data_IF_134314081041
#
_entry.id   IF_134314081041
#
_cell.length_a   1.000
_cell.length_b   1.000
_cell.length_c   1.000
_cell.angle_alpha   90.00
_cell.angle_beta   90.00
_cell.angle_gamma   90.00
#
_symmetry.space_group_name_H-M   'P 1'
#
loop_
_entity.id
_entity.type
_entity.pdbx_description
1 polymer ?
#
# COMPACT_ATOMS: atom_id res chain seq x y z
N UNK A 1 -10.73 -10.55 3.95
CA UNK A 1 -11.13 -8.99 3.87
C UNK A 1 -10.76 -8.54 5.77
N UNK A 2 -10.54 -9.51 6.11
CA UNK A 2 -10.43 -8.90 7.95
C UNK A 2 -8.98 -9.51 8.31
N UNK A 3 -7.77 -9.72 7.58
CA UNK A 3 -6.57 -10.05 8.06
C UNK A 3 -6.00 -8.06 8.18
N UNK A 4 -6.74 -7.00 7.36
CA UNK A 4 -6.57 -5.66 8.02
C UNK A 4 -6.93 -5.37 8.78
N UNK A 5 -7.56 -6.01 10.02
CA UNK A 5 -8.24 -5.27 11.40
C UNK A 5 -7.42 -4.45 12.32
N UNK A 6 -6.03 -5.72 12.53
CA UNK A 6 -5.14 -5.03 13.32
C UNK A 6 -4.26 -3.77 12.06
N UNK A 7 -3.97 -4.07 10.92
CA UNK A 7 -3.40 -3.29 10.22
C UNK A 7 -4.15 -2.22 10.36
N UNK A 8 -4.98 -1.56 10.03
CA UNK A 8 -6.31 -0.87 10.10
C UNK A 8 -5.95 0.09 11.08
N UNK A 9 -5.73 -0.24 12.62
CA UNK A 9 -5.22 0.61 13.21
C UNK A 9 -3.69 1.10 13.38
N UNK A 10 -2.92 0.85 13.09
CA UNK A 10 -1.40 1.12 12.87
C UNK A 10 -1.25 2.67 12.28
N UNK A 11 -0.75 3.65 13.20
CA UNK A 11 -0.67 4.90 12.74
C UNK A 11 0.06 5.23 11.17
N UNK A 12 1.25 4.56 10.51
CA UNK A 12 1.77 4.59 9.05
C UNK A 12 0.57 3.72 8.26
N UNK A 13 -0.76 3.38 8.42
CA UNK A 13 -1.68 3.55 7.49
C UNK A 13 -2.92 4.15 7.53
N UNK A 14 -2.79 5.14 8.39
CA UNK A 14 -3.74 6.44 8.42
C UNK A 14 -5.71 5.86 8.35
N UNK A 15 -6.19 5.25 9.64
CA UNK A 15 -6.86 4.28 9.48
C UNK A 15 -7.97 5.07 8.72
N UNK A 16 -8.02 6.24 9.44
CA UNK A 16 -9.58 6.78 8.92
C UNK A 16 -9.75 7.33 7.27
N UNK A 17 -8.50 7.78 6.74
CA UNK A 17 -8.54 7.61 5.26
C UNK A 17 -8.32 5.80 4.75
N UNK A 18 -7.90 5.20 5.45
CA UNK A 18 -7.50 3.78 4.93
C UNK A 18 -9.26 2.88 5.13
N UNK A 19 -10.30 3.36 5.98
CA UNK A 19 -11.48 3.24 5.99
C UNK A 19 -12.36 3.56 4.94
N UNK A 20 -12.10 5.04 4.64
CA UNK A 20 -12.94 5.43 3.27
C UNK A 20 -12.18 4.35 1.99
N UNK A 21 -11.03 4.82 1.74
CA UNK A 21 -10.47 3.61 0.79
C UNK A 21 -11.52 2.40 0.20
N UNK A 22 -10.96 1.68 1.99
CA UNK A 22 -11.63 0.35 1.41
C UNK A 22 -13.10 0.09 1.33
N UNK A 23 -14.19 1.32 1.68
CA UNK A 23 -15.87 1.11 1.94
C UNK A 23 -15.36 1.44 0.17
N UNK A 24 -15.17 2.24 -0.59
CA UNK A 24 -15.49 2.34 -2.19
C UNK A 24 -15.09 1.39 -2.77
N UNK A 25 -13.63 0.55 -2.19
CA UNK A 25 -13.17 -0.58 -2.99
C UNK A 25 -14.30 -2.22 -2.81
N UNK A 26 -14.62 -2.00 -1.19
CA UNK A 26 -15.76 -2.47 -0.88
C UNK A 26 -17.07 -2.97 -1.93
N UNK A 27 -17.59 -1.55 -2.53
CA UNK A 27 -18.45 -0.80 -2.91
C UNK A 27 -17.85 -1.51 -4.57
N UNK A 28 -17.25 -1.48 -5.46
CA UNK A 28 -17.09 -1.52 -6.40
C UNK A 28 -17.22 -3.35 -6.34
N UNK A 29 -16.02 -3.76 -5.17
CA UNK A 29 -15.88 -5.37 -5.84
C UNK A 29 -17.51 -5.70 -5.67
N UNK A 30 -18.77 -5.42 -4.88
CA UNK A 30 -19.78 -5.84 -4.63
C UNK A 30 -20.74 -5.38 -5.98
N UNK A 31 -20.43 -4.65 -6.39
CA UNK A 31 -20.80 -3.99 -7.89
C UNK A 31 -20.61 -4.82 -9.00
N UNK A 32 -19.32 -5.04 -9.03
CA UNK A 32 -18.75 -5.47 -9.62
C UNK A 32 -19.26 -7.35 -10.05
N UNK A 33 -19.05 -8.02 -8.66
CA UNK A 33 -18.96 -9.27 -8.51
C UNK A 33 -20.44 -10.06 -8.60
N UNK A 34 -22.09 -8.55 -8.05
CA UNK A 34 -22.98 -9.11 -8.42
C UNK A 34 -23.31 -8.75 -10.34
N UNK A 35 -22.75 -8.00 -10.86
CA UNK A 35 -23.39 -8.05 -12.25
C UNK A 35 -22.27 -9.28 -12.98
N UNK A 36 -21.40 -10.20 -12.70
CA UNK A 36 -21.20 -11.23 -13.20
C UNK A 36 -22.15 -12.62 -13.33
N UNK A 37 -22.51 -13.40 -14.09
CA UNK A 37 -23.20 -14.26 -14.68
C UNK A 37 -22.27 -15.66 -14.73
N UNK A 38 -21.34 -15.38 -14.63
CA UNK A 38 -20.54 -16.43 -15.18
C UNK A 38 -19.87 -17.06 -13.86
N UNK A 39 -19.54 -17.21 -12.91
CA UNK A 39 -19.07 -17.07 -11.63
C UNK A 39 -17.94 -16.56 -11.08
N UNK A 40 -17.55 -15.46 -12.39
CA UNK A 40 -16.15 -15.19 -12.13
C UNK A 40 -16.43 -13.88 -10.65
N UNK A 41 -15.42 -13.60 -10.29
CA UNK A 41 -15.44 -13.06 -8.87
C UNK A 41 -13.76 -12.70 -8.73
N UNK A 42 -13.99 -11.37 -7.83
CA UNK A 42 -12.71 -10.50 -7.65
C UNK A 42 -13.00 -10.29 -6.17
N UNK A 43 -11.41 -10.71 -5.69
CA UNK A 43 -11.30 -10.24 -4.32
C UNK A 43 -10.76 -8.79 -3.63
N UNK A 44 -10.80 -8.50 -3.08
CA UNK A 44 -10.27 -7.03 -2.10
C UNK A 44 -9.12 -7.31 -2.25
N UNK A 45 -8.72 -7.99 -1.51
CA UNK A 45 -7.01 -8.01 -1.87
C UNK A 45 -6.73 -7.77 -3.29
N UNK A 46 -6.67 -8.57 -4.39
CA UNK A 46 -7.04 -8.33 -5.83
C UNK A 46 -7.46 -6.81 -6.08
N UNK A 47 -8.49 -6.51 -6.37
CA UNK A 47 -8.73 -4.90 -5.99
C UNK A 47 -7.70 -3.72 -5.62
N UNK A 48 -7.36 -3.96 -4.37
CA UNK A 48 -6.34 -3.20 -3.86
C UNK A 48 -4.95 -2.72 -4.56
N UNK A 49 -4.91 -3.83 -5.22
CA UNK A 49 -3.40 -4.09 -5.58
C UNK A 49 -3.49 -3.50 -7.59
N UNK A 50 -5.03 -3.79 -8.01
CA UNK A 50 -5.07 -3.40 -9.16
C UNK A 50 -5.91 -1.72 -9.21
N UNK A 51 -6.58 -1.05 -8.24
CA UNK A 51 -6.65 -0.03 -7.54
C UNK A 51 -5.06 0.61 -7.82
N UNK A 52 -4.17 0.07 -6.78
CA UNK A 52 -2.82 0.71 -7.11
C UNK A 52 -2.10 0.81 -8.13
N UNK A 53 -1.87 -0.56 -9.30
CA UNK A 53 -1.86 0.05 -10.36
C UNK A 53 -2.51 0.95 -11.02
N UNK A 54 -3.67 1.14 -11.13
CA UNK A 54 -4.51 2.31 -12.13
C UNK A 54 -4.35 3.59 -11.73
N UNK A 55 -3.68 3.74 -10.33
CA UNK A 55 -3.39 5.14 -9.59
C UNK A 55 -2.04 5.29 -10.21
N UNK A 56 -0.54 4.17 -10.31
CA UNK A 56 0.31 4.64 -11.25
C UNK A 56 0.28 4.79 -12.66
N UNK A 57 -0.54 4.58 -13.07
CA UNK A 57 -0.81 4.26 -14.72
C UNK A 57 -1.51 5.77 -15.08
N UNK A 58 -2.45 6.41 -13.86
CA UNK A 58 -2.94 7.54 -14.06
C UNK A 58 -1.56 8.04 -13.94
N UNK A 59 -1.20 8.38 -12.97
CA UNK A 59 -0.05 9.71 -12.86
C UNK A 59 1.19 9.22 -13.66
N UNK A 60 1.07 8.38 -14.34
CA UNK A 60 2.18 8.53 -15.77
C UNK A 60 1.38 8.96 -16.81
N UNK A 61 0.26 8.82 -16.85
CA UNK A 61 -0.85 9.88 -18.03
C UNK A 61 -0.87 10.77 -17.08
N UNK A 62 -0.69 11.53 -16.48
CA UNK A 62 -0.27 12.96 -16.91
C UNK A 62 1.08 13.52 -16.80
N UNK A 63 2.09 12.65 -16.40
CA UNK A 63 2.94 12.91 -17.06
C UNK A 63 3.30 12.75 -18.22
N UNK A 64 2.32 12.68 -19.48
CA UNK A 64 2.21 12.41 -20.79
C UNK A 64 3.01 10.72 -21.03
N UNK A 65 3.46 10.24 -20.28
CA UNK A 65 3.36 9.06 -21.04
C UNK A 65 2.38 7.86 -20.31
N UNK A 66 2.64 6.90 -21.57
CA UNK A 66 1.21 5.59 -21.65
C UNK A 66 1.74 4.67 -21.40
N UNK A 67 1.50 4.02 -19.75
CA UNK A 67 2.08 2.71 -19.29
C UNK A 67 1.42 1.94 -19.46
N UNK A 68 1.34 0.51 -19.11
CA UNK A 68 0.57 -0.52 -18.33
C UNK A 68 1.64 -1.15 -17.13
N UNK A 69 0.84 -1.30 -16.34
CA UNK A 69 1.31 -2.20 -15.01
C UNK A 69 1.20 -3.49 -14.77
N UNK A 70 1.97 -4.50 -15.16
CA UNK A 70 1.42 -5.88 -15.03
C UNK A 70 0.65 -6.12 -13.97
N UNK A 71 -0.39 -6.83 -13.76
CA UNK A 71 -1.14 -6.93 -13.04
C UNK A 71 -1.55 -8.77 -13.24
N UNK A 72 -0.99 -9.84 -12.10
CA UNK A 72 -1.75 -10.99 -12.04
C UNK A 72 -3.26 -11.49 -10.95
N UNK A 73 -3.91 -11.45 -11.30
CA UNK A 73 -4.81 -11.64 -10.21
C UNK A 73 -4.96 -12.73 -9.54
N UNK A 74 -5.75 -13.81 -8.58
CA UNK A 74 -5.90 -14.68 -7.62
C UNK A 74 -5.36 -14.94 -6.45
N UNK A 75 -5.52 -13.44 -5.95
CA UNK A 75 -4.97 -13.41 -4.63
C UNK A 75 -6.50 -13.23 -3.62
N UNK A 76 -6.57 -14.03 -2.56
CA UNK A 76 -7.66 -14.73 -1.72
C UNK A 76 -7.71 -14.07 -1.01
N UNK A 77 -9.30 -13.56 -0.05
CA UNK A 77 -9.16 -12.84 1.13
C UNK A 77 -9.33 -13.52 2.39
N UNK A 78 -8.15 -13.29 2.97
CA UNK A 78 -8.45 -14.27 4.23
C UNK A 78 -9.42 -14.02 5.45
N UNK A 79 -9.77 -14.55 6.05
CA UNK A 79 -10.87 -14.66 7.33
C UNK A 79 -10.11 -14.08 8.74
N UNK A 80 -10.99 -13.48 9.45
CA UNK A 80 -10.42 -13.19 11.06
C UNK A 80 -9.93 -14.28 11.48
N UNK A 81 -10.75 -15.44 11.68
CA UNK A 81 -10.27 -17.28 12.21
C UNK A 81 -8.88 -17.49 11.28
N UNK A 82 -8.52 -16.88 10.19
CA UNK A 82 -7.33 -17.85 9.51
C UNK A 82 -5.99 -16.37 9.95
N UNK A 83 -6.22 -15.56 10.53
CA UNK A 83 -5.33 -14.41 11.10
C UNK A 83 -4.88 -14.43 12.61
N UNK A 84 -4.06 -14.85 13.36
CA UNK A 84 -3.53 -14.46 14.75
C UNK A 84 -3.23 -12.86 14.77
N UNK A 85 -3.72 -12.35 15.73
CA UNK A 85 -3.66 -11.07 15.44
C UNK A 85 -2.17 -10.33 16.37
N UNK A 86 -1.90 -11.73 17.28
CA UNK A 86 -0.70 -11.21 17.63
C UNK A 86 0.56 -11.11 17.60
N UNK A 87 0.79 -12.56 16.30
CA UNK A 87 1.94 -12.60 15.58
C UNK A 87 1.96 -11.17 14.53
N UNK A 88 0.80 -10.36 14.16
CA UNK A 88 0.88 -9.63 13.19
C UNK A 88 1.15 -8.14 13.87
N UNK A 89 1.55 -7.91 15.36
CA UNK A 89 1.34 -7.04 15.42
C UNK A 89 3.26 -6.87 15.15
N UNK A 90 4.44 -7.95 15.43
CA UNK A 90 5.46 -7.59 14.74
C UNK A 90 5.84 -6.97 13.48
N UNK A 91 4.33 -6.93 12.60
CA UNK A 91 4.45 -6.35 11.35
C UNK A 91 4.25 -5.05 11.29
N UNK A 92 3.75 -4.23 12.38
CA UNK A 92 3.75 -2.87 12.48
C UNK A 92 5.34 -2.24 12.22
N UNK A 93 5.12 -1.55 11.18
CA UNK A 93 6.81 -0.87 10.75
C UNK A 93 7.09 0.20 11.89
N UNK A 94 7.92 0.32 12.62
CA UNK A 94 8.71 1.29 13.36
C UNK A 94 9.19 2.80 12.68
N UNK A 95 9.35 2.36 11.46
CA UNK A 95 9.64 2.81 10.68
C UNK A 95 9.35 3.09 9.17
N UNK A 96 9.38 4.03 7.75
CA UNK A 96 8.99 3.84 6.76
C UNK A 96 9.05 4.44 5.54
N UNK A 97 10.56 4.52 5.44
CA UNK A 97 11.27 5.99 4.67
C UNK A 97 10.62 5.34 3.37
N UNK A 98 9.99 5.13 2.74
CA UNK A 98 8.92 5.03 1.40
C UNK A 98 7.90 6.09 1.68
N UNK A 99 7.18 5.89 2.82
CA UNK A 99 6.29 6.64 3.11
C UNK A 99 6.30 7.97 3.94
N UNK A 100 7.87 8.33 4.57
CA UNK A 100 8.30 8.90 5.22
C UNK A 100 8.16 9.07 6.26
N UNK A 101 7.61 7.87 6.91
CA UNK A 101 7.21 7.53 8.46
C UNK A 101 8.17 7.58 9.38
N UNK A 102 8.02 7.73 10.82
CA UNK A 102 8.80 7.35 12.07
C UNK A 102 8.23 7.08 12.76
N UNK A 103 7.70 6.34 13.88
CA UNK A 103 6.76 6.01 14.78
C UNK A 103 7.40 6.86 16.09
N UNK A 104 8.66 7.09 16.10
CA UNK A 104 9.13 8.03 17.22
C UNK A 104 11.03 8.24 16.96
N UNK A 105 11.65 8.72 18.14
CA UNK A 105 12.60 8.64 17.98
C UNK A 105 13.87 7.34 18.44
N UNK A 106 14.38 7.11 17.35
CA UNK A 106 15.09 5.82 17.00
C UNK A 106 16.89 6.32 17.74
N UNK A 107 17.83 5.19 18.44
CA UNK A 107 19.28 5.41 17.99
C UNK A 107 19.72 5.47 16.92
N UNK A 108 19.04 4.71 15.79
CA UNK A 108 19.42 4.31 14.58
C UNK A 108 18.80 5.65 13.76
N UNK A 109 19.75 5.93 12.60
CA UNK A 109 19.37 6.97 12.19
C UNK A 109 18.50 6.56 10.90
N UNK A 110 17.66 7.44 10.40
CA UNK A 110 16.58 7.16 9.75
C UNK A 110 16.59 6.77 8.11
N UNK A 111 17.73 7.32 7.82
CA UNK A 111 18.54 6.62 6.38
C UNK A 111 18.71 4.92 6.69
N UNK A 112 19.71 4.30 7.91
CA UNK A 112 19.98 3.25 8.38
C UNK A 112 18.81 2.23 8.45
N UNK A 113 17.25 3.09 8.45
CA UNK A 113 15.83 2.32 8.78
C UNK A 113 15.78 1.71 7.33
N UNK A 114 15.50 2.88 6.47
CA UNK A 114 15.44 3.35 4.89
C UNK A 114 15.98 1.67 4.47
N UNK A 115 17.35 1.59 4.80
CA UNK A 115 18.07 0.54 3.77
C UNK A 115 17.63 -0.82 4.57
N UNK A 116 17.55 -0.62 6.07
CA UNK A 116 16.95 -2.44 6.52
C UNK A 116 15.90 -2.47 5.80
N UNK A 117 14.52 -1.66 5.93
CA UNK A 117 13.44 -1.49 4.98
C UNK A 117 13.43 -2.25 3.75
N UNK A 118 14.17 -1.45 2.84
CA UNK A 118 14.77 -2.28 1.51
C UNK A 118 14.90 -3.31 1.30
N UNK A 119 16.04 -3.81 2.31
CA UNK A 119 16.35 -5.22 2.22
C UNK A 119 15.36 -6.37 2.55
N UNK A 120 14.50 -6.09 3.69
CA UNK A 120 13.35 -6.98 4.24
C UNK A 120 12.62 -6.94 2.79
N UNK A 121 12.35 -5.81 2.18
CA UNK A 121 11.82 -5.71 0.58
C UNK A 121 12.23 -6.31 -0.31
N UNK A 122 14.08 -7.09 -0.75
CA UNK A 122 14.51 -7.74 -1.46
C UNK A 122 15.32 -6.47 -2.99
N UNK A 123 14.85 -5.29 -2.04
CA UNK A 123 15.37 -4.10 -3.47
C UNK A 123 16.70 -3.88 -3.63
N UNK A 124 17.10 -3.87 -4.48
CA UNK A 124 18.40 -3.18 -5.14
C UNK A 124 18.64 -1.94 -4.62
N UNK A 125 20.06 -1.39 -4.64
CA UNK A 125 20.45 0.22 -3.86
C UNK A 125 19.74 0.96 -5.12
N UNK A 126 19.53 0.76 -6.55
CA UNK A 126 19.06 1.67 -7.48
C UNK A 126 17.20 1.41 -7.68
N UNK A 127 16.86 0.07 -7.04
CA UNK A 127 14.84 -0.13 -7.20
C UNK A 127 14.46 0.77 -5.78
N UNK A 128 15.57 0.76 -4.67
CA UNK A 128 15.23 1.71 -3.95
C UNK A 128 14.92 2.74 -4.28
N UNK A 129 16.31 3.58 -4.79
CA UNK A 129 15.77 5.11 -5.17
C UNK A 129 14.67 5.59 -5.94
N UNK A 130 14.71 4.57 -7.31
CA UNK A 130 13.70 4.85 -8.15
C UNK A 130 12.40 4.88 -7.27
N UNK A 131 12.02 3.91 -6.68
CA UNK A 131 10.92 4.05 -5.81
C UNK A 131 10.45 5.02 -4.84
N UNK A 132 11.89 5.14 -3.95
CA UNK A 132 11.63 6.17 -2.97
C UNK A 132 11.21 7.78 -3.67
N UNK A 133 11.92 7.80 -5.07
CA UNK A 133 11.56 9.34 -5.62
C UNK A 133 10.12 9.01 -6.30
N UNK A 134 9.91 7.89 -6.98
CA UNK A 134 8.22 7.75 -7.44
C UNK A 134 7.67 7.79 -6.54
N UNK A 135 7.35 7.18 -5.24
CA UNK A 135 6.69 7.26 -4.18
C UNK A 135 6.16 9.05 -3.56
N UNK A 136 7.20 9.64 -3.29
CA UNK A 136 7.85 11.00 -3.19
C UNK A 136 6.72 12.30 -4.18
N UNK A 137 6.73 11.63 -5.59
CA UNK A 137 5.89 12.72 -6.41
C UNK A 137 4.61 12.27 -6.32
N UNK A 138 4.12 10.98 -5.98
CA UNK A 138 3.14 10.52 -5.51
C UNK A 138 2.27 11.08 -4.36
N UNK A 139 3.20 12.41 -3.59
CA UNK A 139 2.64 12.49 -2.49
C UNK A 139 1.86 11.32 -1.55
N UNK A 140 2.61 10.33 -1.21
CA UNK A 140 2.07 9.24 -0.35
C UNK A 140 2.60 8.98 0.74
N UNK A 141 2.81 10.11 1.24
CA UNK A 141 3.75 10.47 2.90
C UNK A 141 2.40 10.37 3.49
N UNK A 142 3.09 9.96 5.01
CA UNK A 142 1.53 9.47 6.17
C UNK A 142 1.46 10.71 6.64
N UNK A 143 0.32 11.07 7.00
CA UNK A 143 -0.12 12.93 6.78
C UNK A 143 -0.37 13.98 5.59
N UNK A 144 0.04 13.83 4.64
CA UNK A 144 0.05 14.40 3.28
C UNK A 144 1.28 15.57 3.50
N UNK A 145 2.33 14.98 4.52
CA UNK A 145 4.20 15.77 4.96
C UNK A 145 4.26 16.27 3.50
N UNK A 146 4.75 17.61 3.41
CA UNK A 146 5.58 17.88 2.18
C UNK A 146 7.07 17.50 1.94
N UNK A 147 7.02 16.93 2.84
CA UNK A 147 8.84 16.19 2.74
C UNK A 147 9.55 15.50 2.26
N UNK A 148 10.11 16.41 1.36
CA UNK A 148 10.64 15.28 0.00
C UNK A 148 9.87 15.25 -1.52
N UNK A 149 8.56 16.33 -1.20
CA UNK A 149 7.85 16.30 -2.44
C UNK A 149 8.19 17.88 -2.75
N UNK A 150 8.80 17.87 -4.28
CA UNK A 150 9.50 18.51 -5.33
C UNK A 150 8.30 19.39 -5.56
N UNK A 151 7.09 18.80 -6.02
CA UNK A 151 6.17 19.55 -7.08
C UNK A 151 5.11 19.58 -6.35
#
# INVERSE_FOLDING_TARGET
VCVWRHRRIGQSNQPAHLAGVLKTLEGIQSEFNAAQSNGKKVSIADLIVLAGNAGVEQAAKHAGQHVTVPFAPGRADASQEQTDVESFSFLEPIADGFRNYQKGHYKVSAESLLVDKAQLLTLTAPEMTVLLGGLRVLNINVGQSKHGVFT
#
